data_IF_036554276125
#
_entry.id   IF_036554276125
#
_cell.length_a   1.000
_cell.length_b   1.000
_cell.length_c   1.000
_cell.angle_alpha   90.00
_cell.angle_beta   90.00
_cell.angle_gamma   90.00
#
_symmetry.space_group_name_H-M   'P 1'
#
loop_
_entity.id
_entity.type
_entity.pdbx_description
1 polymer ?
#
# COMPACT_ATOMS: atom_id res chain seq x y z
N UNK A 1 -9.51 22.17 -8.93
CA UNK A 1 -8.45 21.83 -9.53
C UNK A 1 -8.79 20.31 -9.17
N UNK A 2 -9.56 19.64 -9.93
CA UNK A 2 -9.05 18.10 -10.17
C UNK A 2 -8.12 17.20 -10.59
N UNK A 3 -8.08 16.03 -9.70
CA UNK A 3 -7.27 14.96 -9.77
C UNK A 3 -7.64 13.75 -10.48
N UNK A 4 -7.25 13.08 -11.50
CA UNK A 4 -7.86 12.19 -12.12
C UNK A 4 -6.44 11.19 -11.80
N UNK A 5 -7.42 9.59 -11.30
CA UNK A 5 -6.60 8.45 -11.00
C UNK A 5 -6.98 7.35 -11.60
N UNK A 6 -6.34 6.77 -12.54
CA UNK A 6 -6.15 5.49 -13.11
C UNK A 6 -4.83 4.59 -13.07
N UNK A 7 -4.92 3.23 -12.96
CA UNK A 7 -3.84 2.81 -13.45
C UNK A 7 -2.70 3.08 -14.31
N UNK A 8 -1.68 2.96 -13.62
CA UNK A 8 -0.26 3.74 -14.50
C UNK A 8 -0.03 2.53 -15.38
N UNK A 9 0.38 3.09 -16.57
CA UNK A 9 1.01 2.49 -17.98
C UNK A 9 2.21 2.15 -17.76
N UNK A 10 3.00 1.29 -18.59
CA UNK A 10 4.52 0.33 -18.35
C UNK A 10 5.59 1.42 -18.75
N UNK A 11 4.68 2.62 -19.91
CA UNK A 11 6.06 3.60 -19.84
C UNK A 11 5.98 4.73 -19.38
N UNK A 12 5.21 4.75 -17.94
CA UNK A 12 5.49 5.73 -16.94
C UNK A 12 6.01 5.36 -15.75
N UNK A 13 6.32 3.95 -15.76
CA UNK A 13 7.28 3.29 -14.71
C UNK A 13 7.90 4.41 -14.08
N UNK A 14 9.37 4.74 -15.00
CA UNK A 14 10.40 5.90 -14.79
C UNK A 14 10.20 6.67 -14.03
N UNK A 15 9.06 7.56 -14.76
CA UNK A 15 8.50 8.92 -14.12
C UNK A 15 7.67 8.67 -12.69
N UNK A 16 7.19 7.42 -12.77
CA UNK A 16 6.36 7.30 -11.20
C UNK A 16 7.26 6.76 -10.30
N UNK A 17 8.30 5.90 -10.61
CA UNK A 17 9.89 5.92 -9.62
C UNK A 17 10.75 6.92 -9.11
N UNK A 18 10.85 8.56 -10.28
CA UNK A 18 11.18 9.68 -9.91
C UNK A 18 10.09 10.14 -8.53
N UNK A 19 8.79 10.19 -9.43
CA UNK A 19 7.79 10.96 -8.32
C UNK A 19 7.84 10.02 -6.62
N UNK A 20 7.67 8.76 -6.63
CA UNK A 20 8.23 7.79 -5.65
C UNK A 20 9.60 8.77 -4.90
N UNK A 21 10.34 9.14 -5.19
CA UNK A 21 11.71 9.14 -4.25
C UNK A 21 12.08 10.76 -4.11
N UNK A 22 11.55 11.46 -4.87
CA UNK A 22 11.10 12.92 -4.85
C UNK A 22 10.23 12.93 -3.25
N UNK A 23 8.91 12.23 -3.40
CA UNK A 23 8.14 12.45 -2.14
C UNK A 23 8.72 11.93 -0.84
N UNK A 24 9.89 11.15 -0.95
CA UNK A 24 10.51 10.99 0.44
C UNK A 24 11.33 11.33 0.58
N UNK A 25 12.19 12.00 -0.10
CA UNK A 25 13.37 13.08 -0.05
C UNK A 25 13.48 13.20 1.51
N UNK A 26 12.57 14.00 1.90
CA UNK A 26 12.24 14.79 3.25
C UNK A 26 11.89 14.21 4.43
N UNK A 27 11.42 13.01 4.06
CA UNK A 27 10.51 12.06 5.23
C UNK A 27 11.30 11.77 5.99
N UNK A 28 11.37 12.42 7.48
CA UNK A 28 11.90 11.64 8.61
C UNK A 28 12.01 10.19 8.83
N UNK A 29 11.23 9.68 8.62
CA UNK A 29 11.29 8.27 9.14
C UNK A 29 11.22 6.87 7.85
N UNK A 30 11.54 7.92 6.57
CA UNK A 30 12.05 6.76 5.44
C UNK A 30 13.32 6.74 5.12
N UNK A 31 13.45 5.50 4.75
CA UNK A 31 14.88 5.35 4.01
C UNK A 31 15.42 5.30 3.47
N UNK A 32 14.74 6.14 2.30
CA UNK A 32 14.79 6.98 1.15
C UNK A 32 14.94 5.98 -0.27
N UNK A 33 14.28 4.42 0.12
CA UNK A 33 14.36 3.54 -0.79
C UNK A 33 13.30 3.20 -1.28
N UNK A 34 12.09 3.63 -1.04
CA UNK A 34 10.72 3.89 -1.63
C UNK A 34 10.88 3.47 -3.12
N UNK A 35 11.11 4.36 -4.12
CA UNK A 35 11.55 4.01 -5.53
C UNK A 35 11.98 2.68 -5.84
N UNK A 36 13.30 2.10 -5.02
CA UNK A 36 13.63 1.03 -5.29
C UNK A 36 12.68 -0.11 -4.88
N UNK A 37 11.87 -0.11 -3.98
CA UNK A 37 10.98 -1.12 -3.18
C UNK A 37 10.28 -1.18 -4.46
N UNK A 38 9.30 -0.08 -5.29
CA UNK A 38 8.75 -0.17 -6.55
C UNK A 38 9.05 -0.75 -7.45
N UNK A 39 10.01 -0.66 -7.75
CA UNK A 39 10.66 -1.28 -8.62
C UNK A 39 11.08 -2.73 -8.87
N UNK A 40 11.46 -3.04 -7.79
CA UNK A 40 11.47 -4.43 -7.14
C UNK A 40 10.01 -5.57 -6.80
N UNK A 41 9.32 -5.05 -6.57
CA UNK A 41 8.00 -5.37 -6.59
C UNK A 41 7.41 -5.75 -8.06
N UNK A 42 7.66 -4.47 -8.45
CA UNK A 42 7.11 -4.71 -10.09
C UNK A 42 7.86 -5.85 -11.05
N UNK A 43 8.96 -6.10 -10.64
CA UNK A 43 9.71 -7.46 -10.91
C UNK A 43 9.15 -8.80 -10.47
N UNK A 44 7.88 -8.80 -9.36
CA UNK A 44 8.38 -9.67 -8.77
C UNK A 44 6.86 -10.73 -9.05
N UNK A 45 6.51 -11.79 -8.61
CA UNK A 45 5.55 -11.97 -8.77
C UNK A 45 3.86 -11.47 -7.46
N UNK A 46 4.41 -10.66 -6.81
CA UNK A 46 4.04 -9.42 -5.85
C UNK A 46 3.19 -8.73 -6.60
N UNK A 47 3.48 -8.28 -7.57
CA UNK A 47 2.84 -6.82 -8.97
C UNK A 47 1.71 -7.61 -9.21
N UNK A 48 0.84 -6.76 -8.95
CA UNK A 48 -0.77 -6.35 -9.73
C UNK A 48 -0.93 -5.25 -10.16
N UNK A 49 -0.39 -5.20 -11.59
CA UNK A 49 -0.25 -4.05 -12.27
C UNK A 49 -1.50 -3.10 -12.17
N UNK A 50 -2.84 -3.76 -11.80
CA UNK A 50 -4.42 -3.03 -11.58
C UNK A 50 -4.42 -2.58 -10.29
N UNK A 51 -3.73 -2.64 -9.60
CA UNK A 51 -3.57 -1.92 -8.14
C UNK A 51 -2.09 -1.07 -7.98
N UNK A 52 -0.97 -0.75 -9.06
CA UNK A 52 -0.44 0.16 -9.28
C UNK A 52 -1.18 1.56 -9.92
N UNK A 53 -1.42 2.50 -9.18
CA UNK A 53 -2.46 4.04 -9.47
C UNK A 53 -1.72 4.88 -9.72
N UNK A 54 -1.75 5.84 -11.00
CA UNK A 54 -1.30 7.04 -10.72
C UNK A 54 -2.50 8.05 -10.69
N UNK A 55 -1.94 9.24 -9.91
CA UNK A 55 -3.23 10.45 -9.77
C UNK A 55 -2.33 11.48 -10.42
N UNK A 56 -3.05 11.98 -11.70
CA UNK A 56 -2.49 12.64 -12.81
C UNK A 56 -3.38 14.77 -12.31
N UNK A 57 -2.39 15.64 -12.36
CA UNK A 57 -2.75 16.81 -12.55
C UNK A 57 -2.74 17.12 -14.21
N UNK A 58 -3.91 17.05 -15.10
CA UNK A 58 -3.83 17.08 -16.63
C UNK A 58 -2.59 15.97 -17.11
N UNK A 59 -1.81 16.32 -17.51
CA UNK A 59 -1.01 15.00 -18.33
C UNK A 59 0.38 14.77 -17.42
N UNK A 60 -0.13 15.58 -16.15
CA UNK A 60 1.57 15.33 -15.30
C UNK A 60 1.03 14.07 -14.04
N UNK A 61 2.00 13.21 -13.65
CA UNK A 61 1.46 12.51 -12.69
C UNK A 61 2.33 13.41 -11.36
N UNK A 62 0.90 13.18 -10.62
CA UNK A 62 1.83 13.97 -9.30
C UNK A 62 1.42 12.81 -8.15
N UNK A 63 1.03 12.09 -8.42
CA UNK A 63 0.85 10.58 -7.18
C UNK A 63 1.01 9.56 -7.19
N UNK A 64 1.18 8.44 -6.79
CA UNK A 64 0.77 7.24 -7.40
C UNK A 64 0.65 6.40 -5.75
N UNK A 65 0.21 5.18 -6.18
CA UNK A 65 0.13 4.46 -4.95
C UNK A 65 0.04 2.77 -5.59
N UNK A 66 0.94 1.94 -4.34
CA UNK A 66 0.60 0.27 -4.82
C UNK A 66 0.45 -0.63 -3.99
N UNK A 67 -0.35 -1.33 -4.37
CA UNK A 67 -0.73 -2.64 -2.98
C UNK A 67 -0.03 -4.03 -3.94
N UNK A 68 0.21 -4.66 -3.02
CA UNK A 68 0.90 -6.02 -3.67
C UNK A 68 0.53 -6.93 -2.80
N UNK A 69 1.07 -8.55 -3.24
CA UNK A 69 0.48 -9.54 -2.56
C UNK A 69 1.41 -9.93 -1.20
N UNK A 70 0.44 -10.14 -0.39
CA UNK A 70 1.35 -10.99 0.64
C UNK A 70 0.50 -11.89 1.36
N UNK A 71 0.94 -12.69 2.12
CA UNK A 71 0.44 -13.47 3.10
C UNK A 71 0.33 -13.62 4.42
N UNK A 72 -0.91 -14.31 4.65
CA UNK A 72 -0.85 -13.74 6.27
C UNK A 72 -0.94 -15.88 6.57
N UNK A 73 0.43 -16.19 7.25
CA UNK A 73 0.78 -17.40 7.77
C UNK A 73 0.48 -18.02 8.39
N UNK A 74 -0.17 -19.19 9.11
CA UNK A 74 -0.26 -19.74 10.56
C UNK A 74 -0.08 -21.37 10.64
N UNK A 75 1.29 -21.55 10.90
CA UNK A 75 1.42 -23.13 10.61
C UNK A 75 1.69 -23.60 9.19
N UNK A 76 0.41 -24.45 8.88
CA UNK A 76 0.34 -25.00 7.24
C UNK A 76 -0.74 -24.11 6.54
N UNK A 77 -1.26 -22.82 7.30
CA UNK A 77 -2.16 -22.11 6.72
C UNK A 77 -1.48 -21.11 6.27
N UNK A 78 -2.60 -20.50 5.13
CA UNK A 78 -1.85 -19.24 4.59
C UNK A 78 -3.02 -18.77 3.56
N UNK A 79 -3.21 -17.65 4.25
CA UNK A 79 -4.38 -16.53 3.63
C UNK A 79 -3.65 -15.55 2.72
N UNK A 80 -4.24 -15.23 1.56
CA UNK A 80 -3.42 -14.27 0.81
C UNK A 80 -4.51 -12.60 1.13
N UNK A 81 -3.56 -11.74 1.12
CA UNK A 81 -3.82 -10.56 1.40
C UNK A 81 -2.82 -9.35 0.87
N UNK A 82 -3.15 -8.13 0.74
CA UNK A 82 -2.21 -7.55 0.39
C UNK A 82 -1.36 -6.45 1.58
N UNK A 83 -0.07 -5.92 0.94
CA UNK A 83 0.33 -4.81 1.65
C UNK A 83 0.23 -3.13 0.98
N UNK A 84 -0.55 -2.19 1.42
CA UNK A 84 -0.57 -1.14 0.94
C UNK A 84 1.04 -0.25 1.18
N UNK A 85 1.69 -0.23 0.58
CA UNK A 85 3.09 0.30 0.47
C UNK A 85 3.78 0.57 -1.41
N UNK A 86 4.23 1.61 -1.40
CA UNK A 86 4.11 2.68 -0.63
C UNK A 86 2.37 3.67 -1.35
N UNK A 87 2.42 5.00 -0.62
CA UNK A 87 1.92 5.81 -1.29
C UNK A 87 2.28 6.89 -1.60
N UNK A 88 2.19 7.63 -2.35
CA UNK A 88 3.16 8.66 -3.01
C UNK A 88 2.71 9.86 -2.88
N UNK A 89 3.20 11.40 -3.20
CA UNK A 89 2.14 12.32 -3.12
C UNK A 89 3.54 13.79 -3.66
N UNK A 90 3.84 13.76 -4.97
CA UNK A 90 4.69 14.87 -5.47
C UNK A 90 4.70 16.18 -4.27
N UNK A 91 6.11 16.72 -3.64
CA UNK A 91 5.80 17.57 -3.02
C UNK A 91 4.92 18.84 -2.67
N UNK A 92 4.85 19.16 -4.28
CA UNK A 92 4.17 20.44 -4.50
C UNK A 92 2.63 20.29 -4.45
N UNK A 93 2.16 18.92 -4.54
CA UNK A 93 0.53 18.62 -4.51
C UNK A 93 0.40 17.85 -2.81
N UNK A 94 1.45 18.07 -2.14
CA UNK A 94 0.87 17.51 -0.93
C UNK A 94 -0.17 18.16 -0.26
N UNK A 95 -0.65 17.93 1.05
CA UNK A 95 -2.08 18.63 1.74
C UNK A 95 -2.80 19.06 0.84
N UNK A 96 -3.04 18.09 -0.24
CA UNK A 96 -4.18 18.46 -1.04
C UNK A 96 -5.42 17.46 -1.32
N UNK A 97 -5.15 16.78 -0.72
CA UNK A 97 -6.04 15.16 -0.47
C UNK A 97 -6.09 14.37 -1.41
N UNK A 98 -4.76 14.27 -2.40
CA UNK A 98 -4.44 13.32 -3.00
C UNK A 98 -4.11 11.91 -2.43
N UNK A 99 -2.81 11.89 -1.85
CA UNK A 99 -2.84 10.97 -0.75
C UNK A 99 -4.35 9.77 -0.79
N UNK A 100 -5.08 10.49 -0.22
CA UNK A 100 -6.30 10.23 0.59
C UNK A 100 -7.27 9.63 -0.67
N UNK A 101 -7.34 10.16 -1.93
CA UNK A 101 -7.95 9.62 -2.82
C UNK A 101 -7.64 8.33 -3.07
N UNK A 102 -6.03 8.26 -3.63
CA UNK A 102 -5.52 7.48 -3.63
C UNK A 102 -5.51 6.29 -3.30
N UNK A 103 -5.63 6.06 -1.78
CA UNK A 103 -6.20 4.82 -0.99
C UNK A 103 -7.01 4.50 -1.38
N UNK A 104 -8.39 5.10 -1.45
CA UNK A 104 -9.81 5.20 -1.20
C UNK A 104 -10.14 4.48 -2.66
N UNK A 105 -9.73 4.87 -3.85
CA UNK A 105 -9.48 4.55 -4.93
C UNK A 105 -8.90 3.02 -5.14
N UNK A 106 -7.75 2.61 -4.24
CA UNK A 106 -7.29 1.52 -4.72
C UNK A 106 -7.98 0.10 -3.64
N UNK A 107 -8.10 0.91 -2.69
CA UNK A 107 -9.16 0.08 -1.72
C UNK A 107 -10.47 -0.82 -2.26
N UNK A 108 -11.14 0.39 -2.72
CA UNK A 108 -11.97 -0.31 -3.67
C UNK A 108 -12.07 -0.69 -5.13
N UNK A 109 -10.64 -0.58 -5.53
CA UNK A 109 -10.33 -1.53 -7.11
C UNK A 109 -10.25 -2.59 -6.20
N UNK A 110 -9.46 -2.90 -5.01
CA UNK A 110 -9.04 -4.09 -4.45
C UNK A 110 -10.02 -5.39 -4.22
N UNK A 111 -10.84 -4.52 -3.82
CA UNK A 111 -12.29 -5.21 -3.29
C UNK A 111 -13.01 -5.57 -4.62
N UNK A 112 -12.91 -5.13 -5.76
CA UNK A 112 -13.79 -5.25 -6.63
C UNK A 112 -12.93 -6.52 -7.50
N UNK A 113 -11.24 -6.65 -7.26
CA UNK A 113 -10.62 -7.56 -7.70
C UNK A 113 -10.90 -9.36 -6.64
N UNK A 114 -11.33 -8.93 -6.26
CA UNK A 114 -11.87 -9.93 -5.32
C UNK A 114 -11.02 -10.24 -3.99
N UNK A 115 -10.12 -9.19 -3.73
CA UNK A 115 -8.78 -9.20 -2.91
C UNK A 115 -9.74 -9.27 -1.02
N UNK A 116 -9.33 -9.81 -0.28
CA UNK A 116 -10.56 -9.60 1.07
C UNK A 116 -10.04 -8.62 2.06
N UNK A 117 -8.23 -8.88 2.08
CA UNK A 117 -8.17 -7.76 3.35
C UNK A 117 -6.87 -7.32 2.57
N UNK A 118 -6.09 -5.87 3.16
CA UNK A 118 -5.04 -5.25 3.09
C UNK A 118 -4.30 -4.73 4.46
N UNK A 119 -2.96 -4.85 4.64
CA UNK A 119 -2.38 -4.63 5.60
C UNK A 119 -1.34 -3.69 5.43
N UNK A 120 -1.32 -2.51 6.70
CA UNK A 120 -0.59 -1.15 6.24
C UNK A 120 0.46 -0.74 7.81
N UNK A 121 1.60 -0.61 7.77
CA UNK A 121 2.38 -0.49 7.99
C UNK A 121 2.34 1.37 8.37
N UNK A 122 1.62 2.46 8.98
CA UNK A 122 1.67 3.65 9.23
C UNK A 122 0.90 4.17 10.38
N UNK A 123 0.50 5.20 9.61
CA UNK A 123 0.56 6.33 10.89
C UNK A 123 -0.71 6.21 11.89
N UNK A 124 -0.54 5.41 12.90
CA UNK A 124 -1.85 5.52 13.29
C UNK A 124 -2.96 7.00 13.60
N UNK A 125 -2.73 7.72 13.57
CA UNK A 125 -4.05 8.84 13.06
C UNK A 125 -4.44 9.18 11.65
N UNK A 126 -3.64 8.26 10.99
CA UNK A 126 -4.31 8.49 9.26
C UNK A 126 -4.74 7.64 8.73
N UNK A 127 -4.26 6.40 9.24
CA UNK A 127 -5.10 5.23 8.24
C UNK A 127 -6.29 4.59 8.78
N UNK A 128 -6.77 4.72 10.01
CA UNK A 128 -8.24 4.46 10.74
C UNK A 128 -9.12 4.99 10.40
N UNK A 129 -9.09 6.42 9.46
CA UNK A 129 -10.21 6.37 8.81
C UNK A 129 -10.47 6.14 7.54
N UNK A 130 -9.57 5.23 7.07
CA UNK A 130 -9.99 4.41 6.22
C UNK A 130 -10.59 2.92 6.40
N UNK A 131 -10.54 3.08 8.03
CA UNK A 131 -11.08 1.72 8.50
C UNK A 131 -10.21 0.87 8.95
N UNK A 132 -8.91 1.37 8.90
CA UNK A 132 -7.82 0.19 9.30
C UNK A 132 -7.84 -0.26 10.73
N UNK A 133 -7.54 -1.13 11.49
CA UNK A 133 -7.45 -1.22 12.84
C UNK A 133 -6.42 -1.91 13.16
N UNK A 134 -6.00 -2.10 14.29
CA UNK A 134 -4.54 -2.79 15.20
C UNK A 134 -5.15 -3.81 14.56
N UNK A 135 -3.98 -4.91 13.58
CA UNK A 135 -3.69 -5.76 13.45
C UNK A 135 -3.99 -6.78 14.38
N UNK A 136 -3.34 -6.75 15.80
CA UNK A 136 -3.97 -7.14 16.64
C UNK A 136 -5.11 -7.91 17.12
N UNK A 137 -6.20 -7.02 16.73
CA UNK A 137 -7.27 -7.25 17.34
C UNK A 137 -7.67 -9.11 16.52
N UNK A 138 -7.19 -9.27 15.41
CA UNK A 138 -7.29 -10.77 14.96
C UNK A 138 -6.24 -11.14 14.75
N UNK A 139 -5.25 -11.10 15.83
CA UNK A 139 -3.60 -11.65 16.36
C UNK A 139 -3.43 -11.95 14.86
N UNK A 140 -3.21 -11.28 14.15
CA UNK A 140 -2.22 -10.63 12.85
C UNK A 140 -1.05 -9.86 13.58
N UNK A 141 0.67 -10.49 13.03
CA UNK A 141 1.33 -9.79 13.38
C UNK A 141 2.13 -9.88 12.29
N UNK A 142 2.94 -8.71 13.05
CA UNK A 142 4.03 -8.27 11.89
C UNK A 142 5.62 -9.40 11.85
N UNK A 143 6.28 -9.24 10.86
CA UNK A 143 7.65 -10.26 10.71
C UNK A 143 8.58 -9.70 11.62
N UNK A 144 8.48 -8.34 12.28
CA UNK A 144 9.51 -8.08 12.91
C UNK A 144 8.35 -7.04 14.07
N UNK A 145 9.37 -6.62 15.48
CA UNK A 145 9.00 -6.02 15.74
C UNK A 145 8.73 -4.49 15.41
N UNK A 146 7.25 -3.72 16.04
CA UNK A 146 6.67 -2.68 16.14
C UNK A 146 5.72 -2.21 16.64
N UNK A 147 5.52 -1.28 17.05
CA UNK A 147 4.17 -0.92 17.87
C UNK A 147 3.00 -1.12 17.43
N UNK A 148 2.20 -1.75 18.24
CA UNK A 148 0.88 -2.06 17.84
C UNK A 148 0.32 -1.23 16.86
N UNK A 149 -0.02 -0.21 17.25
CA UNK A 149 -0.92 0.79 17.04
C UNK A 149 -0.60 1.28 15.56
N UNK A 150 0.77 0.71 15.49
CA UNK A 150 1.34 1.21 13.82
C UNK A 150 1.23 0.25 12.39
N UNK A 151 0.45 -1.32 12.74
CA UNK A 151 0.40 -2.20 11.88
C UNK A 151 -0.88 -2.51 12.36
N UNK A 152 -1.66 -2.17 10.92
CA UNK A 152 -3.13 -2.27 11.08
C UNK A 152 -3.63 -2.98 9.80
N UNK A 153 -4.57 -3.58 9.85
CA UNK A 153 -5.58 -4.30 8.84
C UNK A 153 -6.52 -3.90 8.60
N UNK A 154 -7.61 -4.21 7.25
CA UNK A 154 -8.90 -3.16 7.06
C UNK A 154 -9.28 -4.73 6.10
N UNK A 155 -10.79 -5.07 6.58
CA UNK A 155 -11.49 -5.78 6.08
C UNK A 155 -12.37 -5.70 5.06
N UNK A 156 -11.48 -5.57 3.76
CA UNK A 156 -12.02 -5.65 2.47
C UNK A 156 -13.82 -5.87 2.27
N UNK A 157 -13.99 -6.74 2.91
CA UNK A 157 -15.37 -7.43 2.53
C UNK A 157 -15.94 -7.82 4.16
N UNK A 158 -17.20 -7.68 4.16
CA UNK A 158 -17.32 -7.79 5.74
C UNK A 158 -17.35 -9.17 6.29
N UNK A 159 -16.08 -9.11 7.57
CA UNK A 159 -15.80 -10.25 8.60
C UNK A 159 -14.84 -10.95 7.44
N UNK A 160 -14.10 -10.61 7.00
CA UNK A 160 -13.20 -11.14 5.69
C UNK A 160 -11.69 -11.66 6.84
N UNK A 161 -11.63 -11.32 7.60
CA UNK A 161 -10.41 -11.72 8.84
C UNK A 161 -10.81 -12.19 9.98
N UNK A 162 -12.24 -13.21 9.80
CA UNK A 162 -12.81 -13.72 11.13
C UNK A 162 -11.69 -15.01 10.84
N UNK A 163 -11.69 -15.65 11.81
CA UNK A 163 -10.55 -16.56 11.79
C UNK A 163 -9.30 -16.34 10.79
N UNK A 164 -8.75 -15.22 10.91
CA UNK A 164 -7.44 -15.09 9.96
C UNK A 164 -6.86 -14.73 10.94
N UNK A 165 -5.50 -15.73 11.17
CA UNK A 165 -4.47 -15.00 12.41
C UNK A 165 -3.23 -15.83 11.51
N UNK A 166 -2.38 -14.98 12.31
CA UNK A 166 -0.71 -15.53 12.04
C UNK A 166 -0.07 -14.43 11.44
N UNK A 167 1.62 -14.90 10.94
CA UNK A 167 2.27 -13.72 10.89
C UNK A 167 2.85 -13.38 9.34
N UNK A 168 2.83 -11.71 8.78
CA UNK A 168 2.48 -11.65 8.24
C UNK A 168 3.79 -11.62 6.93
N UNK A 169 3.72 -12.69 5.87
CA UNK A 169 4.68 -12.80 5.04
C UNK A 169 5.15 -12.03 3.93
N UNK A 170 5.64 -11.22 3.67
CA UNK A 170 6.17 -9.93 2.72
C UNK A 170 7.11 -10.77 1.30
N UNK A 171 6.64 -10.15 0.29
CA UNK A 171 7.26 -10.64 -0.64
C UNK A 171 8.57 -10.32 -0.46
N UNK A 172 9.86 -11.09 -1.25
CA UNK A 172 11.34 -10.65 -0.72
C UNK A 172 11.63 -9.47 -1.70
N UNK A 173 10.34 -8.75 -2.45
CA UNK A 173 11.18 -7.44 -2.92
C UNK A 173 10.85 -6.19 -1.32
N UNK A 174 10.39 -6.75 -0.44
CA UNK A 174 10.60 -5.83 0.58
C UNK A 174 11.77 -5.99 1.13
N UNK A 175 12.43 -7.05 0.85
CA UNK A 175 13.87 -7.30 1.67
C UNK A 175 14.69 -7.06 1.42
N UNK A 176 15.62 -6.40 2.36
CA UNK A 176 16.77 -5.24 1.59
C UNK A 176 18.10 -6.31 1.26
#
# INVERSE_FOLDING_TARGET
MEFFIRQELTHEYNTTEDIVKKAFLNEKYSDKKEHFLVNKIRKSDAFIPELSLVALNGKEIVGHILLSKIKIVDGDNSVDSLALAPVSVAPEYQRKGIGSQLIHVALKKAKELGYRSAIVLGHKDYYPKFGFKPASLWNIKAPFEVPDEVFMALELSKDSLENVKGVVHYSKAFSV
#
